data_IF_352379703312
#
_entry.id   IF_352379703312
#
_cell.length_a   1.000
_cell.length_b   1.000
_cell.length_c   1.000
_cell.angle_alpha   90.00
_cell.angle_beta   90.00
_cell.angle_gamma   90.00
#
_symmetry.space_group_name_H-M   'P 1'
#
loop_
_entity.id
_entity.type
_entity.pdbx_description
1 polymer ?
#
# COMPACT_ATOMS: atom_id res chain seq x y z
N UNK A 1 24.19 11.80 2.79
CA UNK A 1 24.60 10.22 2.94
C UNK A 1 24.99 10.01 1.00
N UNK A 2 26.72 9.71 1.13
CA UNK A 2 27.37 9.70 -0.34
C UNK A 2 26.90 8.56 -1.05
N UNK A 3 26.11 6.77 -0.10
CA UNK A 3 25.61 5.79 -1.12
C UNK A 3 24.91 6.06 -1.43
N UNK A 4 23.28 6.84 -1.27
CA UNK A 4 22.14 7.00 -2.08
C UNK A 4 22.42 7.38 -3.18
N UNK A 5 23.27 7.56 -3.72
CA UNK A 5 23.63 8.47 -5.00
C UNK A 5 23.93 7.04 -6.02
N UNK A 6 24.26 6.10 -5.42
CA UNK A 6 24.80 5.02 -6.09
C UNK A 6 23.75 3.54 -5.68
N UNK A 7 22.19 4.16 -5.74
CA UNK A 7 21.61 2.54 -5.06
C UNK A 7 21.22 1.42 -5.97
N UNK A 8 20.99 2.70 -7.16
CA UNK A 8 20.41 1.78 -8.34
C UNK A 8 21.60 0.53 -9.18
N UNK A 9 22.88 1.35 -8.98
CA UNK A 9 23.88 0.23 -9.29
C UNK A 9 24.37 -0.59 -8.75
N UNK A 10 24.26 -0.43 -7.21
CA UNK A 10 24.16 -1.57 -6.13
C UNK A 10 22.73 -2.56 -6.06
N UNK A 11 22.14 -1.97 -6.33
CA UNK A 11 20.85 -2.84 -6.83
C UNK A 11 21.17 -3.88 -8.06
N UNK A 12 21.69 -3.79 -8.95
CA UNK A 12 21.58 -3.83 -10.00
C UNK A 12 22.63 -5.05 -10.16
N UNK A 13 23.53 -5.18 -9.08
CA UNK A 13 24.69 -6.33 -8.87
C UNK A 13 24.31 -7.14 -7.66
N UNK A 14 23.11 -7.14 -6.81
CA UNK A 14 22.66 -7.69 -5.67
C UNK A 14 22.13 -8.50 -5.87
N UNK A 15 22.05 -9.52 -5.14
CA UNK A 15 20.92 -11.20 -5.81
C UNK A 15 19.97 -10.79 -5.32
N UNK A 16 18.76 -11.58 -6.18
CA UNK A 16 17.47 -11.49 -6.54
C UNK A 16 16.44 -11.79 -5.33
N UNK A 17 16.78 -13.17 -4.83
CA UNK A 17 16.67 -13.33 -3.07
C UNK A 17 17.59 -14.10 -2.42
N UNK A 18 17.46 -14.31 -0.95
CA UNK A 18 18.43 -14.61 -0.48
C UNK A 18 17.90 -15.86 0.61
N UNK A 19 18.30 -16.80 1.34
CA UNK A 19 17.84 -17.44 2.07
C UNK A 19 17.00 -17.44 3.50
N UNK A 20 17.47 -16.53 3.95
CA UNK A 20 17.20 -15.68 5.28
C UNK A 20 16.01 -14.19 4.78
N UNK A 21 14.90 -14.24 6.04
CA UNK A 21 14.28 -13.16 6.12
C UNK A 21 15.16 -11.83 6.16
N UNK A 22 14.47 -10.39 5.96
CA UNK A 22 15.29 -8.95 5.63
C UNK A 22 15.19 -8.89 7.13
N UNK A 23 15.56 -7.49 7.48
CA UNK A 23 15.21 -6.72 8.86
C UNK A 23 15.42 -5.33 8.82
N UNK A 24 14.11 -4.14 8.85
CA UNK A 24 14.17 -3.02 8.58
C UNK A 24 14.13 -2.26 9.63
N UNK A 25 14.99 -1.31 10.02
CA UNK A 25 14.99 -0.76 11.50
C UNK A 25 14.91 0.67 11.29
N UNK A 26 15.26 1.55 9.89
CA UNK A 26 15.18 2.87 10.11
C UNK A 26 15.24 3.24 8.23
N UNK A 27 15.29 4.84 8.00
CA UNK A 27 15.58 5.26 6.87
C UNK A 27 16.76 4.78 6.07
N UNK A 28 17.45 4.60 6.48
CA UNK A 28 19.08 4.22 5.78
C UNK A 28 18.67 2.71 5.21
N UNK A 29 17.43 2.07 5.13
CA UNK A 29 17.15 0.91 5.02
C UNK A 29 16.44 0.80 3.38
N UNK A 30 16.14 2.06 3.48
CA UNK A 30 15.23 2.27 2.51
C UNK A 30 16.05 2.39 0.87
N UNK A 31 17.05 2.70 1.05
CA UNK A 31 18.13 2.47 0.17
C UNK A 31 18.42 0.96 0.32
N UNK A 32 18.21 -0.10 0.67
CA UNK A 32 18.51 -1.22 0.62
C UNK A 32 18.27 -2.37 -1.09
N UNK A 33 19.02 -2.55 -1.56
CA UNK A 33 18.79 -3.05 -2.81
C UNK A 33 16.94 -3.63 -3.42
N UNK A 34 16.98 -4.30 -2.24
CA UNK A 34 15.20 -5.08 -2.19
C UNK A 34 14.12 -4.06 -2.39
N UNK A 35 14.49 -2.99 -1.26
CA UNK A 35 13.66 -1.42 -1.56
C UNK A 35 13.30 -0.39 -3.13
N UNK A 36 15.02 -1.01 -3.33
CA UNK A 36 15.11 0.34 -4.58
C UNK A 36 14.47 -0.96 -5.57
N UNK A 37 14.39 -1.90 -5.81
CA UNK A 37 13.93 -2.96 -6.87
C UNK A 37 12.51 -3.21 -6.35
N UNK A 38 12.09 -3.15 -5.82
CA UNK A 38 10.45 -3.13 -5.39
C UNK A 38 10.33 -1.80 -6.33
N UNK A 39 10.02 -1.04 -5.65
CA UNK A 39 10.00 -0.08 -6.15
C UNK A 39 10.25 0.32 -7.53
N UNK A 40 11.46 0.21 -8.54
CA UNK A 40 11.66 0.02 -9.68
C UNK A 40 10.93 -0.68 -10.68
N UNK A 41 10.73 -1.71 -9.66
CA UNK A 41 9.81 -3.23 -10.39
C UNK A 41 8.43 -2.74 -10.53
N UNK A 42 8.04 -2.26 -9.59
CA UNK A 42 6.58 -1.68 -9.63
C UNK A 42 5.92 -0.60 -10.17
N UNK A 43 7.40 -0.09 -10.98
CA UNK A 43 6.97 1.17 -11.91
C UNK A 43 7.26 0.46 -13.08
N UNK A 44 8.25 -0.36 -13.47
CA UNK A 44 8.38 -0.75 -14.84
C UNK A 44 7.84 -1.83 -15.46
N UNK A 45 6.88 -2.65 -14.64
CA UNK A 45 6.56 -3.98 -15.03
C UNK A 45 5.05 -4.41 -14.32
N UNK A 46 4.63 -3.36 -13.22
CA UNK A 46 3.56 -3.76 -12.67
C UNK A 46 2.20 -2.93 -12.98
N UNK A 47 1.68 -3.64 -13.32
CA UNK A 47 -0.20 -2.46 -13.83
C UNK A 47 -1.39 -2.96 -12.93
N UNK A 48 -2.03 -2.16 -13.06
CA UNK A 48 -3.23 -2.82 -11.98
C UNK A 48 -4.23 -3.16 -12.06
N UNK A 49 -5.19 -4.36 -11.77
CA UNK A 49 -6.05 -4.72 -12.47
C UNK A 49 -6.67 -4.01 -13.43
N UNK A 50 -7.42 -4.49 -14.84
CA UNK A 50 -8.01 -3.75 -16.18
C UNK A 50 -9.19 -3.42 -15.61
N UNK A 51 -9.64 -3.69 -14.51
CA UNK A 51 -11.27 -3.64 -14.59
C UNK A 51 -10.92 -2.20 -13.22
N UNK A 52 -10.09 -2.22 -12.37
CA UNK A 52 -9.99 -1.60 -11.17
C UNK A 52 -10.30 0.10 -11.40
N UNK A 53 -10.95 0.44 -10.74
CA UNK A 53 -11.71 1.71 -10.87
C UNK A 53 -11.24 2.32 -9.05
N UNK A 54 -11.22 1.80 -8.42
CA UNK A 54 -11.50 2.31 -6.68
C UNK A 54 -10.01 1.45 -6.17
N UNK A 55 -9.06 2.09 -5.59
CA UNK A 55 -7.84 1.52 -5.13
C UNK A 55 -8.52 1.78 -3.30
N UNK A 56 -8.76 0.92 -2.70
CA UNK A 56 -8.29 0.99 -1.10
C UNK A 56 -6.99 0.24 -0.74
N UNK A 57 -6.16 1.38 0.01
CA UNK A 57 -5.06 1.50 0.18
C UNK A 57 -5.47 0.94 2.18
N UNK A 58 -4.40 -0.06 2.56
CA UNK A 58 -4.60 -0.79 4.07
C UNK A 58 -3.63 -0.28 4.60
N UNK A 59 -3.02 -0.26 5.90
CA UNK A 59 -2.06 -0.48 6.71
C UNK A 59 -1.50 -1.47 6.23
N UNK A 60 0.12 -1.66 6.92
CA UNK A 60 0.90 -3.06 7.29
C UNK A 60 0.28 -3.52 8.25
N UNK A 61 0.40 -5.08 8.54
CA UNK A 61 -0.34 -5.58 9.89
C UNK A 61 1.20 -6.30 10.38
N UNK A 62 0.42 -6.90 11.29
CA UNK A 62 2.15 -8.04 11.94
C UNK A 62 1.91 -9.71 10.90
N UNK A 63 0.65 -9.41 10.52
CA UNK A 63 0.31 -10.89 9.40
C UNK A 63 1.05 -10.92 8.57
N UNK A 64 1.82 -11.58 7.54
CA UNK A 64 2.23 -11.63 6.20
C UNK A 64 2.11 -13.22 5.76
N UNK A 65 1.38 -12.97 4.81
CA UNK A 65 1.33 -12.36 3.56
C UNK A 65 -0.24 -11.17 4.02
N UNK A 66 -0.31 -9.90 3.48
CA UNK A 66 -1.09 -9.16 4.75
C UNK A 66 -3.12 -9.81 4.10
N UNK A 67 -3.14 -10.61 2.76
CA UNK A 67 -4.52 -10.96 2.56
C UNK A 67 -4.37 -11.93 3.80
N UNK A 68 -3.79 -12.56 4.65
CA UNK A 68 -4.18 -13.22 6.05
C UNK A 68 -4.49 -12.35 6.48
N UNK A 69 -4.57 -11.48 6.98
CA UNK A 69 -4.62 -10.28 8.10
C UNK A 69 -5.91 -10.23 8.27
N UNK A 70 -6.23 -10.26 9.95
CA UNK A 70 -8.00 -10.01 10.08
C UNK A 70 -8.53 -8.84 9.66
N UNK A 71 -8.03 -7.62 9.48
CA UNK A 71 -8.11 -6.26 8.86
C UNK A 71 -8.63 -6.47 7.44
N UNK A 72 -7.93 -7.50 6.68
CA UNK A 72 -8.53 -7.32 5.03
C UNK A 72 -9.51 -8.78 5.25
N UNK A 73 -9.22 -10.01 5.75
CA UNK A 73 -10.82 -10.84 6.18
C UNK A 73 -12.21 -9.87 6.65
N UNK A 74 -11.57 -9.19 7.60
CA UNK A 74 -12.83 -7.96 8.13
C UNK A 74 -13.32 -7.34 7.08
N UNK A 75 -12.75 -6.80 6.03
CA UNK A 75 -12.89 -5.85 4.63
C UNK A 75 -13.68 -7.36 3.88
N UNK A 76 -12.84 -7.96 3.75
CA UNK A 76 -13.10 -9.19 2.35
C UNK A 76 -15.13 -9.75 2.69
N UNK A 77 -14.97 -10.10 4.35
CA UNK A 77 -16.36 -10.38 4.59
C UNK A 77 -17.21 -9.11 4.65
N UNK A 78 -16.96 -7.81 4.38
CA UNK A 78 -18.05 -6.62 4.68
C UNK A 78 -18.59 -6.31 3.56
N UNK A 79 -17.26 -6.54 2.00
CA UNK A 79 -17.68 -6.30 1.09
C UNK A 79 -18.55 -7.39 0.23
N UNK A 80 -18.26 -8.35 0.56
CA UNK A 80 -19.01 -9.62 -0.18
C UNK A 80 -20.14 -9.62 0.90
N UNK A 81 -20.96 -9.25 1.91
CA UNK A 81 -21.68 -9.07 2.48
C UNK A 81 -22.83 -7.97 1.83
N UNK A 82 -22.08 -7.38 1.27
CA UNK A 82 -23.10 -5.90 0.27
C UNK A 82 -22.83 -6.08 -1.34
N UNK A 83 -22.19 -6.85 -1.91
CA UNK A 83 -21.99 -7.55 -3.14
C UNK A 83 -21.86 -8.44 -3.71
N UNK A 84 -22.18 -9.10 -2.71
CA UNK A 84 -22.72 -10.99 -3.01
C UNK A 84 -21.17 -11.50 -3.31
N UNK A 85 -19.80 -11.21 -3.77
CA UNK A 85 -18.61 -11.42 -4.47
C UNK A 85 -17.86 -10.68 -4.42
N UNK A 86 -16.37 -10.39 -4.30
CA UNK A 86 -15.37 -9.15 -4.53
C UNK A 86 -15.20 -8.45 -5.82
N UNK A 87 -16.20 -6.88 -6.10
CA UNK A 87 -15.76 -6.27 -7.12
C UNK A 87 -14.47 -6.55 -7.72
N UNK A 88 -14.85 -6.68 -9.47
CA UNK A 88 -13.07 -6.75 -9.70
C UNK A 88 -12.61 -5.11 -10.02
N UNK A 89 -13.87 -4.66 -10.08
CA UNK A 89 -13.51 -2.88 -9.77
C UNK A 89 -12.74 -2.16 -8.48
N UNK A 90 -12.50 -3.01 -7.54
CA UNK A 90 -11.95 -2.39 -6.24
C UNK A 90 -10.33 -3.00 -6.18
N UNK A 91 -9.53 -2.88 -5.83
CA UNK A 91 -8.09 -3.10 -5.97
C UNK A 91 -7.70 -2.73 -4.99
N UNK A 92 -7.02 -3.74 -3.89
CA UNK A 92 -6.75 -3.65 -2.68
C UNK A 92 -5.18 -3.96 -3.28
N UNK A 93 -4.18 -2.17 -1.85
CA UNK A 93 -3.12 -2.49 -1.93
C UNK A 93 -2.62 -2.20 -0.24
N UNK A 94 -1.69 -2.71 0.22
CA UNK A 94 -1.07 -2.10 1.60
C UNK A 94 0.12 -1.15 1.68
N UNK A 95 -0.07 -0.31 2.39
CA UNK A 95 0.87 0.91 2.64
C UNK A 95 2.27 0.01 3.56
N UNK A 96 3.05 0.16 3.14
CA UNK A 96 4.05 -0.64 4.22
C UNK A 96 5.82 -0.21 3.93
N UNK A 97 6.22 -0.64 5.03
CA UNK A 97 8.03 0.36 5.35
C UNK A 97 8.61 -0.96 5.49
N UNK A 98 9.57 -0.85 4.46
CA UNK A 98 9.89 0.22 3.75
C UNK A 98 9.24 0.17 2.81
N UNK A 99 8.94 -0.71 1.84
CA UNK A 99 8.23 -1.00 0.68
C UNK A 99 7.62 0.10 -0.74
N UNK A 100 6.91 1.20 0.50
CA UNK A 100 6.12 1.92 -0.17
C UNK A 100 4.58 1.65 -0.14
N UNK A 101 4.16 1.22 -1.88
CA UNK A 101 2.78 0.69 -1.99
C UNK A 101 2.75 -1.05 -2.51
N UNK A 102 2.38 -1.56 -1.63
CA UNK A 102 2.30 -3.19 -2.09
C UNK A 102 1.09 -3.31 -2.67
N UNK A 103 1.02 -3.86 -4.03
CA UNK A 103 -0.60 -4.48 -4.43
C UNK A 103 -0.95 -6.01 -3.63
N UNK A 104 -2.19 -6.63 -3.44
CA UNK A 104 -2.19 -8.19 -3.20
C UNK A 104 -1.92 -9.06 -3.63
N UNK A 105 -1.46 -8.48 -4.97
CA UNK A 105 -1.22 -9.69 -6.13
C UNK A 105 0.48 -9.84 -5.84
N UNK A 106 0.81 -9.09 -5.16
CA UNK A 106 2.38 -9.90 -5.31
C UNK A 106 2.58 -9.81 -3.86
N UNK A 107 2.03 -9.68 -2.88
CA UNK A 107 2.53 -9.84 -1.12
C UNK A 107 3.13 -11.05 -0.94
N UNK A 108 3.03 -11.97 -1.50
CA UNK A 108 3.51 -13.44 -1.16
C UNK A 108 4.76 -13.26 -1.77
N UNK A 109 5.38 -12.40 -2.82
CA UNK A 109 6.31 -12.95 -3.35
C UNK A 109 8.04 -12.23 -2.35
N UNK A 110 8.93 -12.82 -2.56
CA UNK A 110 10.40 -12.15 -1.78
C UNK A 110 10.50 -10.58 -2.29
N UNK A 111 10.75 -9.93 -1.48
CA UNK A 111 10.92 -10.49 -0.06
C UNK A 111 9.81 -9.36 0.37
N UNK A 112 8.19 -9.02 0.09
CA UNK A 112 7.19 -8.86 1.29
C UNK A 112 6.84 -9.31 1.97
N UNK A 113 6.77 -10.88 1.95
CA UNK A 113 6.32 -11.59 3.25
C UNK A 113 7.45 -12.01 3.97
N UNK A 114 8.78 -11.88 3.72
CA UNK A 114 9.97 -12.83 4.02
C UNK A 114 10.52 -11.22 4.87
N UNK A 115 10.18 -10.52 5.86
CA UNK A 115 11.09 -9.43 6.04
C UNK A 115 10.15 -8.75 7.71
N UNK A 116 11.06 -8.62 8.74
CA UNK A 116 10.50 -7.88 10.04
C UNK A 116 10.52 -6.50 9.78
N UNK A 117 9.83 -5.55 10.20
CA UNK A 117 10.34 -3.92 10.05
C UNK A 117 10.33 -3.52 11.47
N UNK A 118 10.72 -2.83 11.98
CA UNK A 118 10.12 -1.65 13.57
C UNK A 118 9.22 -1.20 12.96
N UNK A 119 8.25 -1.06 14.20
CA UNK A 119 7.11 0.25 13.79
C UNK A 119 6.96 0.46 15.26
N UNK A 120 6.90 1.90 15.35
CA UNK A 120 5.85 2.48 13.88
C UNK A 120 7.83 2.81 13.41
N UNK A 121 7.28 3.12 11.93
CA UNK A 121 8.56 3.52 11.50
C UNK A 121 8.84 5.12 11.73
N UNK A 122 10.65 5.52 11.65
CA UNK A 122 10.57 6.65 11.32
C UNK A 122 10.04 7.78 10.81
N UNK A 123 10.46 8.96 11.07
CA UNK A 123 9.80 10.01 10.04
C UNK A 123 10.22 10.54 8.38
N UNK A 124 11.10 9.86 8.83
CA UNK A 124 12.04 9.79 7.12
C UNK A 124 11.38 8.53 6.62
N UNK A 125 10.93 8.00 7.15
CA UNK A 125 10.65 5.82 6.37
C UNK A 125 9.18 6.60 5.86
N UNK A 126 8.27 6.99 6.82
CA UNK A 126 6.76 7.36 6.83
C UNK A 126 6.82 8.06 5.55
N UNK A 127 7.58 9.59 5.33
CA UNK A 127 7.23 10.49 4.35
C UNK A 127 7.96 9.70 3.34
N UNK A 128 8.64 8.46 2.80
CA UNK A 128 9.45 7.89 2.02
C UNK A 128 7.83 7.09 1.45
N UNK A 129 7.22 6.30 2.41
CA UNK A 129 6.42 5.84 1.65
C UNK A 129 4.75 6.68 1.02
N UNK A 130 5.05 7.66 2.02
CA UNK A 130 3.77 8.78 1.72
C UNK A 130 4.12 9.00 0.43
N UNK A 131 5.35 9.14 -0.22
CA UNK A 131 5.82 10.00 -1.49
C UNK A 131 5.75 8.43 -2.44
N UNK A 132 6.09 7.60 -2.14
CA UNK A 132 5.52 6.39 -2.98
C UNK A 132 4.07 6.47 -3.33
N UNK A 133 3.10 6.09 -2.30
CA UNK A 133 1.44 6.10 -2.67
C UNK A 133 1.11 7.43 -3.54
N UNK A 134 2.08 8.65 -3.25
CA UNK A 134 1.95 10.07 -4.40
C UNK A 134 1.95 9.10 -5.57
N UNK A 135 3.70 9.26 -5.69
CA UNK A 135 3.67 8.21 -7.10
C UNK A 135 2.72 7.19 -7.56
N UNK A 136 2.14 6.10 -6.88
CA UNK A 136 1.49 5.61 -7.41
C UNK A 136 0.08 5.81 -7.92
N UNK A 137 -0.56 6.50 -6.94
CA UNK A 137 -1.61 7.37 -7.59
C UNK A 137 -1.50 7.88 -9.02
N UNK A 138 -0.47 8.95 -8.87
CA UNK A 138 -0.44 9.49 -10.51
C UNK A 138 0.07 8.43 -11.55
N UNK A 139 0.12 7.22 -11.48
CA UNK A 139 0.10 6.40 -12.62
C UNK A 139 -0.83 5.95 -12.50
N UNK A 140 -1.36 5.08 -11.94
CA UNK A 140 -2.42 4.39 -12.21
C UNK A 140 -3.89 4.69 -12.29
N UNK A 141 -4.71 5.85 -12.68
CA UNK A 141 -5.59 6.65 -12.72
C UNK A 141 -6.46 6.00 -12.66
N UNK A 142 -6.93 5.77 -10.63
CA UNK A 142 -8.16 5.59 -10.44
C UNK A 142 -8.92 6.72 -9.84
N UNK A 143 -10.01 5.98 -10.31
CA UNK A 143 -11.46 7.10 -10.16
C UNK A 143 -11.92 7.48 -8.66
N UNK A 144 -11.28 6.62 -7.70
CA UNK A 144 -11.40 7.30 -6.23
C UNK A 144 -10.54 6.43 -5.54
N UNK A 145 -10.02 6.82 -4.43
CA UNK A 145 -9.34 6.43 -3.52
C UNK A 145 -9.65 5.87 -1.81
N UNK A 146 -9.42 4.83 -1.74
CA UNK A 146 -10.43 4.97 0.29
C UNK A 146 -8.87 4.73 0.91
N UNK A 147 -8.66 5.54 1.97
CA UNK A 147 -7.43 4.97 2.78
C UNK A 147 -8.10 4.45 4.06
N UNK A 148 -7.61 3.48 4.86
CA UNK A 148 -7.83 2.95 6.23
C UNK A 148 -6.37 3.37 7.05
N UNK A 149 -7.27 4.47 7.75
CA UNK A 149 -5.67 5.24 8.45
C UNK A 149 -5.50 4.55 9.23
N UNK A 150 -4.22 4.11 9.83
CA UNK A 150 -3.91 4.11 11.19
C UNK A 150 -2.70 5.21 11.62
N UNK A 151 -3.43 6.25 12.17
CA UNK A 151 -2.57 7.35 12.82
C UNK A 151 -1.64 7.24 13.89
N UNK A 152 -1.51 5.98 14.43
CA UNK A 152 -0.89 5.55 15.35
C UNK A 152 0.39 5.00 14.99
N UNK A 153 0.55 4.30 14.25
CA UNK A 153 1.80 4.01 13.82
C UNK A 153 2.10 4.80 12.30
N UNK A 154 1.62 5.47 11.54
CA UNK A 154 1.66 6.37 10.74
C UNK A 154 1.74 7.76 11.04
N UNK A 155 1.23 8.09 11.71
CA UNK A 155 0.76 9.80 12.29
C UNK A 155 0.04 10.04 10.71
N UNK A 156 0.91 11.21 10.41
CA UNK A 156 -0.24 12.27 9.38
C UNK A 156 0.15 12.52 8.34
N UNK A 157 1.14 11.73 8.19
CA UNK A 157 2.16 11.97 6.47
C UNK A 157 1.47 10.69 5.88
N UNK A 158 0.97 9.84 5.80
CA UNK A 158 0.66 9.15 5.12
C UNK A 158 -1.11 10.06 4.43
N UNK A 159 -1.85 10.09 5.48
CA UNK A 159 -2.97 10.52 4.97
C UNK A 159 -3.12 12.31 4.63
N UNK A 160 -2.24 12.90 4.76
CA UNK A 160 -1.86 14.32 4.72
C UNK A 160 -1.35 14.31 3.32
N UNK A 161 -0.35 13.91 2.56
CA UNK A 161 0.01 13.19 1.11
C UNK A 161 -1.19 12.72 0.33
N UNK A 162 -1.84 11.56 0.75
CA UNK A 162 -2.74 10.63 -0.06
C UNK A 162 -3.85 11.87 -0.33
N UNK A 163 -4.63 12.56 0.92
CA UNK A 163 -5.22 14.05 0.88
C UNK A 163 -5.03 14.70 -0.56
N UNK A 164 -4.02 15.11 -0.49
CA UNK A 164 -3.05 16.23 -1.08
C UNK A 164 -3.28 16.12 -2.67
N UNK A 165 -2.73 14.52 -2.73
CA UNK A 165 -2.92 13.84 -4.01
C UNK A 165 -4.18 13.81 -4.57
N UNK A 166 -4.83 13.32 -4.05
CA UNK A 166 -5.85 13.24 -4.71
C UNK A 166 -6.73 13.85 -4.94
N UNK A 167 -6.75 15.29 -4.15
CA UNK A 167 -7.20 16.63 -4.77
C UNK A 167 -6.78 17.28 -5.71
N UNK A 168 -5.36 17.18 -6.57
CA UNK A 168 -4.25 17.47 -7.21
C UNK A 168 -4.85 16.48 -8.11
N UNK A 169 -5.16 15.63 -8.43
CA UNK A 169 -5.69 14.54 -9.37
C UNK A 169 -7.00 14.23 -9.79
N UNK A 170 -7.84 14.72 -8.86
CA UNK A 170 -9.57 15.51 -8.99
C UNK A 170 -10.10 13.48 -8.65
N UNK A 171 -9.24 12.43 -7.54
CA UNK A 171 -9.44 11.38 -7.24
C UNK A 171 -10.49 11.64 -6.20
N UNK A 172 -11.84 10.97 -6.28
CA UNK A 172 -12.61 11.06 -5.18
C UNK A 172 -12.03 10.22 -4.23
N UNK A 173 -11.71 10.33 -3.05
CA UNK A 173 -11.07 10.73 -1.75
C UNK A 173 -11.90 10.27 -0.71
N UNK A 174 -11.83 9.32 0.39
CA UNK A 174 -12.46 9.22 1.81
C UNK A 174 -11.40 8.26 2.31
N UNK A 175 -11.14 8.39 3.74
CA UNK A 175 -10.65 7.82 4.96
C UNK A 175 -11.20 7.66 6.12
N UNK A 176 -11.09 6.75 6.57
CA UNK A 176 -11.69 6.13 8.05
C UNK A 176 -10.32 5.12 8.89
N UNK A 177 -10.64 5.57 10.35
CA UNK A 177 -9.07 5.26 11.16
C UNK A 177 -9.32 3.47 11.35
N UNK A 178 -8.56 3.24 11.55
CA UNK A 178 -8.46 1.72 11.61
C UNK A 178 -9.14 1.12 12.83
N UNK A 179 -9.09 2.21 13.84
CA UNK A 179 -9.78 1.66 15.24
C UNK A 179 -11.19 2.20 14.81
N UNK A 180 -12.02 1.04 14.83
CA UNK A 180 -13.32 1.13 15.11
C UNK A 180 -14.35 0.81 14.08
N UNK A 181 -15.67 0.73 13.47
CA UNK A 181 -16.77 -0.18 12.80
C UNK A 181 -16.20 0.85 11.61
N UNK A 182 -14.59 0.73 10.80
CA UNK A 182 -14.65 1.84 9.34
C UNK A 182 -15.28 0.77 8.45
N UNK A 183 -15.59 -0.59 8.67
CA UNK A 183 -16.00 -1.63 7.38
C UNK A 183 -17.16 -1.14 6.92
N UNK A 184 -18.58 -0.94 7.36
CA UNK A 184 -19.48 -1.19 7.58
C UNK A 184 -19.77 0.71 6.65
N UNK A 185 -19.06 1.43 7.16
CA UNK A 185 -18.82 2.75 6.34
C UNK A 185 -18.00 2.63 4.93
N UNK A 186 -17.05 1.90 4.92
CA UNK A 186 -16.28 1.94 4.01
C UNK A 186 -16.82 0.97 2.34
N UNK A 187 -17.86 0.14 3.02
CA UNK A 187 -18.32 -0.71 2.38
C UNK A 187 -19.63 0.35 1.49
N UNK A 188 -20.40 1.34 2.23
CA UNK A 188 -21.29 2.43 2.19
C UNK A 188 -20.39 3.55 0.88
N UNK A 189 -19.41 3.71 1.21
CA UNK A 189 -18.62 4.58 -0.17
C UNK A 189 -18.41 3.93 -1.06
N UNK A 190 -18.21 2.41 -1.08
CA UNK A 190 -17.74 1.40 -1.99
C UNK A 190 -19.39 1.46 -2.88
N UNK A 191 -20.35 1.11 -2.16
CA UNK A 191 -21.41 1.23 -3.06
C UNK A 191 -21.88 2.64 -4.07
N UNK A 192 -21.72 4.04 -3.03
CA UNK A 192 -21.86 4.76 -3.57
C UNK A 192 -20.73 5.60 -4.70
N UNK A 193 -19.32 4.82 -5.06
CA UNK A 193 -18.83 5.00 -5.84
C UNK A 193 -18.99 4.67 -6.86
N UNK A 194 -19.34 2.55 -6.57
CA UNK A 194 -19.53 1.91 -7.92
C UNK A 194 -20.98 2.12 -8.75
N UNK A 195 -22.05 2.59 -7.75
CA UNK A 195 -22.83 2.57 -8.25
C UNK A 195 -23.97 1.13 -8.03
N UNK A 196 -24.80 1.44 -7.79
CA UNK A 196 -25.71 0.03 -7.71
C UNK A 196 -25.61 -0.30 -9.75
N UNK A 197 -24.80 -1.33 -9.55
CA UNK A 197 -24.03 -1.83 -10.36
C UNK A 197 -24.71 -3.74 -10.07
N UNK A 198 -26.04 -4.37 -10.95
CA UNK A 198 -26.32 -5.59 -10.89
C UNK A 198 -25.43 -6.03 -10.77
#
# INVERSE_FOLDING_TARGET
>A
KKLDKYKEFIEKYSPISKPSGLFFYNALDIMRPEVVRHRIRLVERYSKPQEAEVLVLMPQTRVKPFHKADEFKKLDKAVREVFGTWPSRVHVCVYEAPFGVVPLELDESYPLSQHETAMPPDAETAAYVASQIADYLGRMAYKAAILLNDSENWGNAVLKTTRKVCKNLGIKFKYFELKGEWDKLLTKFLLDVLGDTP
#
